data_IF_635204739699
#
_entry.id   IF_635204739699
#
_cell.length_a   1.000
_cell.length_b   1.000
_cell.length_c   1.000
_cell.angle_alpha   90.00
_cell.angle_beta   90.00
_cell.angle_gamma   90.00
#
_symmetry.space_group_name_H-M   'P 1'
#
loop_
_entity.id
_entity.type
_entity.pdbx_description
1 polymer ?
#
# COMPACT_ATOMS: atom_id res chain seq x y z
N UNK A 1 9.67 19.64 12.53
CA UNK A 1 9.32 18.53 12.71
C UNK A 1 8.68 18.48 11.29
N UNK A 2 9.55 17.30 10.55
CA UNK A 2 8.98 17.14 9.32
C UNK A 2 7.70 16.01 9.97
N UNK A 3 6.59 15.65 8.58
CA UNK A 3 5.71 14.61 9.43
C UNK A 3 6.27 13.40 8.97
N UNK A 4 6.16 12.47 9.76
CA UNK A 4 6.79 10.94 9.54
C UNK A 4 6.46 10.40 8.37
N UNK A 5 7.18 10.39 7.21
CA UNK A 5 6.43 9.92 5.99
C UNK A 5 5.35 8.49 6.17
N UNK A 6 4.60 8.40 5.81
CA UNK A 6 3.90 7.14 5.85
C UNK A 6 3.88 6.30 4.64
N UNK A 7 4.43 4.79 4.49
CA UNK A 7 4.34 4.39 3.61
C UNK A 7 2.96 3.42 3.47
N UNK A 8 2.33 3.25 2.29
CA UNK A 8 1.20 2.67 2.29
C UNK A 8 1.78 0.84 1.99
N UNK A 9 1.07 -0.17 2.41
CA UNK A 9 1.39 -1.24 2.49
C UNK A 9 0.02 -2.18 2.13
N UNK A 10 0.25 -3.40 1.00
CA UNK A 10 -1.05 -3.72 0.74
C UNK A 10 -0.95 -5.09 1.18
N UNK A 11 -2.59 -5.35 1.67
CA UNK A 11 -2.40 -6.39 2.56
C UNK A 11 -3.33 -7.40 1.24
N UNK A 12 -3.30 -9.02 1.22
CA UNK A 12 -3.94 -9.57 1.24
C UNK A 12 -4.56 -10.52 2.38
N UNK A 13 -5.51 -10.90 2.84
CA UNK A 13 -5.95 -11.29 4.17
C UNK A 13 -7.72 -12.31 4.20
N UNK A 14 -7.35 -13.53 4.87
CA UNK A 14 -8.91 -14.26 4.81
C UNK A 14 -9.73 -13.83 5.90
N UNK A 15 -10.81 -13.62 5.81
CA UNK A 15 -11.24 -13.42 7.01
C UNK A 15 -11.68 -14.47 7.66
N UNK A 16 -12.33 -14.86 9.07
CA UNK A 16 -12.79 -16.19 9.61
C UNK A 16 -13.59 -16.85 9.12
N UNK A 17 -15.12 -15.93 8.09
CA UNK A 17 -15.78 -16.47 7.62
C UNK A 17 -15.40 -17.58 6.44
N UNK A 18 -14.45 -17.14 5.83
CA UNK A 18 -13.58 -17.98 4.69
C UNK A 18 -13.01 -17.25 3.67
N UNK A 19 -13.80 -15.52 3.53
CA UNK A 19 -13.64 -14.95 2.44
C UNK A 19 -12.37 -14.02 2.67
N UNK A 20 -11.66 -14.27 1.13
CA UNK A 20 -10.59 -13.41 1.02
C UNK A 20 -10.79 -12.00 0.47
N UNK A 21 -9.68 -11.21 0.77
CA UNK A 21 -10.14 -9.98 0.60
C UNK A 21 -8.59 -9.80 0.24
N UNK A 22 -8.53 -9.18 -0.64
CA UNK A 22 -7.27 -8.45 -1.71
C UNK A 22 -7.09 -7.16 -1.96
N UNK A 23 -5.84 -6.40 -2.16
CA UNK A 23 -5.94 -4.51 -2.34
C UNK A 23 -6.19 -4.55 -1.04
N UNK A 24 -6.22 -4.83 0.25
CA UNK A 24 -6.15 -3.72 1.25
C UNK A 24 -4.85 -2.89 2.15
N UNK A 25 -5.01 -1.53 1.13
CA UNK A 25 -4.35 -0.64 1.66
C UNK A 25 -4.37 0.11 2.76
N UNK A 26 -3.04 -0.07 3.79
CA UNK A 26 -2.72 0.73 5.18
C UNK A 26 -1.96 1.62 5.01
N UNK A 27 -1.85 2.19 5.79
CA UNK A 27 -0.78 3.31 5.47
C UNK A 27 -0.21 3.68 7.26
N UNK A 28 1.45 3.16 7.01
CA UNK A 28 1.66 2.54 8.66
C UNK A 28 3.68 3.44 8.03
N UNK A 29 4.09 3.46 9.08
CA UNK A 29 5.51 4.36 9.63
C UNK A 29 6.50 2.91 8.67
N UNK A 30 6.02 1.74 9.32
CA UNK A 30 6.58 0.45 9.15
C UNK A 30 5.12 -0.75 8.40
N UNK A 31 5.26 -2.22 7.90
CA UNK A 31 5.09 -3.27 7.61
C UNK A 31 4.66 -3.62 9.27
N UNK A 32 4.69 -3.68 10.21
CA UNK A 32 4.24 -4.28 11.52
C UNK A 32 3.47 -3.05 12.06
N UNK A 33 3.25 -1.66 11.59
CA UNK A 33 2.62 -0.97 11.94
C UNK A 33 1.21 -0.61 11.23
N UNK A 34 1.71 -1.33 10.37
CA UNK A 34 0.34 -1.15 8.94
C UNK A 34 -0.23 -2.43 9.53
N UNK A 35 0.79 -3.67 9.55
CA UNK A 35 -0.36 -4.91 10.11
C UNK A 35 -1.03 -4.73 11.43
N UNK A 36 -0.40 -4.51 12.54
CA UNK A 36 -1.24 -3.59 13.89
C UNK A 36 -2.34 -2.74 13.62
N UNK A 37 -2.16 -2.18 12.90
CA UNK A 37 -3.91 -1.27 12.22
C UNK A 37 -4.79 -2.13 11.32
N UNK A 38 -4.03 -2.84 10.55
CA UNK A 38 -5.00 -3.96 9.91
C UNK A 38 -5.80 -4.87 10.63
N UNK A 39 -5.21 -5.22 11.61
CA UNK A 39 -5.67 -6.72 12.95
C UNK A 39 -6.70 -5.63 13.77
N UNK A 40 -6.60 -4.20 13.68
CA UNK A 40 -7.64 -3.64 14.73
C UNK A 40 -8.79 -3.55 13.54
N UNK A 41 -8.75 -3.33 12.38
CA UNK A 41 -10.11 -2.72 12.12
C UNK A 41 -10.46 -4.27 11.44
N UNK A 42 -9.69 -5.40 11.23
CA UNK A 42 -10.11 -6.80 10.84
C UNK A 42 -9.88 -7.61 11.66
N UNK A 43 -10.43 -7.54 12.71
CA UNK A 43 -10.17 -8.95 14.14
C UNK A 43 -10.12 -10.41 13.53
N UNK A 44 -9.13 -11.04 13.50
CA UNK A 44 -9.22 -12.55 13.84
C UNK A 44 -9.36 -12.96 11.75
N UNK A 45 -8.37 -12.13 11.36
CA UNK A 45 -8.22 -12.33 9.54
C UNK A 45 -6.41 -12.64 9.49
N UNK A 46 -6.56 -13.78 8.61
CA UNK A 46 -5.45 -14.59 8.43
C UNK A 46 -4.46 -13.63 7.65
N UNK A 47 -3.28 -13.38 7.72
CA UNK A 47 -2.56 -12.38 6.78
C UNK A 47 -2.01 -13.04 5.66
N UNK A 48 -2.68 -13.12 4.37
CA UNK A 48 -1.97 -14.00 3.19
C UNK A 48 -0.77 -13.50 2.35
N UNK A 49 -0.93 -12.23 2.43
CA UNK A 49 0.50 -11.69 1.57
C UNK A 49 0.11 -10.10 2.22
N UNK A 50 1.75 -10.13 2.46
CA UNK A 50 2.13 -8.15 2.81
C UNK A 50 2.77 -7.83 1.76
N UNK A 51 2.82 -6.87 1.12
CA UNK A 51 3.60 -6.19 0.62
C UNK A 51 3.72 -4.21 0.70
N UNK A 52 4.96 -3.97 0.25
CA UNK A 52 4.78 -2.28 0.38
C UNK A 52 3.88 -1.51 -1.03
N UNK A 53 2.79 -0.59 -1.22
CA UNK A 53 2.22 -0.46 -2.13
C UNK A 53 3.67 0.43 -3.37
N UNK A 54 4.33 0.69 -2.99
CA UNK A 54 5.92 1.17 -3.81
C UNK A 54 6.28 0.01 -5.01
N UNK A 55 6.45 -0.98 -4.14
CA UNK A 55 6.72 -2.68 -4.69
C UNK A 55 5.97 -2.45 -5.93
N UNK A 56 4.66 -3.25 -5.54
CA UNK A 56 3.17 -3.35 -6.72
C UNK A 56 3.37 -1.81 -7.44
N UNK A 57 3.41 -0.77 -7.41
CA UNK A 57 3.63 0.28 -8.59
C UNK A 57 4.83 0.39 -8.99
N UNK A 58 6.16 -0.04 -8.58
CA UNK A 58 7.22 -0.79 -9.50
C UNK A 58 6.76 -1.67 -10.49
N UNK A 59 6.57 -2.84 -9.95
CA UNK A 59 6.38 -4.04 -10.75
C UNK A 59 5.17 -3.82 -11.97
N UNK A 60 4.45 -2.78 -11.95
CA UNK A 60 3.43 -2.38 -12.82
C UNK A 60 3.79 -1.59 -14.04
N UNK A 61 4.03 -2.10 -14.91
CA UNK A 61 4.65 -0.95 -15.82
C UNK A 61 3.13 0.30 -16.39
N UNK A 62 3.41 1.46 -16.03
CA UNK A 62 2.14 1.96 -16.47
C UNK A 62 1.60 3.24 -15.56
N UNK A 63 2.15 2.48 -13.85
CA UNK A 63 1.69 3.35 -12.31
C UNK A 63 2.65 4.53 -12.33
N UNK A 64 2.68 5.49 -12.81
CA UNK A 64 3.19 6.77 -12.88
C UNK A 64 3.31 7.65 -11.19
N UNK A 65 4.25 7.42 -10.76
CA UNK A 65 4.17 7.94 -9.07
C UNK A 65 3.73 9.57 -9.59
N UNK A 66 3.40 9.90 -8.20
CA UNK A 66 3.03 11.88 -8.62
C UNK A 66 4.07 12.60 -8.84
N UNK A 67 5.28 12.11 -8.59
CA UNK A 67 6.89 12.78 -9.09
C UNK A 67 7.20 12.41 -10.71
N UNK A 68 6.14 11.33 -10.80
CA UNK A 68 6.45 10.65 -12.46
C UNK A 68 5.34 11.42 -13.01
N UNK A 69 4.34 11.87 -12.34
CA UNK A 69 3.30 12.23 -13.48
C UNK A 69 3.44 13.98 -13.67
N UNK A 70 4.24 14.44 -12.94
CA UNK A 70 4.47 15.67 -12.42
C UNK A 70 5.92 16.04 -13.87
N UNK A 71 7.11 14.26 -13.83
CA UNK A 71 8.32 15.06 -15.09
C UNK A 71 7.71 14.47 -16.03
N UNK A 72 6.14 13.79 -16.36
CA UNK A 72 5.73 14.07 -17.64
C UNK A 72 4.81 15.23 -18.33
N UNK A 73 4.33 15.85 -17.40
CA UNK A 73 3.81 17.16 -17.77
C UNK A 73 4.67 18.07 -17.58
N UNK A 74 5.86 18.40 -16.95
CA UNK A 74 6.99 19.42 -17.38
C UNK A 74 7.91 18.48 -18.79
N UNK A 75 8.25 17.72 -19.12
CA UNK A 75 8.41 17.41 -20.63
C UNK A 75 8.16 17.70 -21.81
N UNK A 76 6.51 17.82 -21.59
CA UNK A 76 6.06 18.50 -22.35
C UNK A 76 5.49 19.66 -23.65
N UNK A 77 6.71 20.73 -22.56
CA UNK A 77 6.86 22.11 -23.06
C UNK A 77 8.07 22.09 -23.20
N UNK A 78 8.98 21.29 -24.00
CA UNK A 78 9.96 21.75 -24.63
C UNK A 78 9.89 21.71 -26.38
#
# INVERSE_FOLDING_TARGET
MGAPVLSKYCFRVRTRNGSVVENLLIAGQDEKDAKRKLLQIYQGCEILDSRRHSELLAARPGHASYEEVMNMITAVRG
#
